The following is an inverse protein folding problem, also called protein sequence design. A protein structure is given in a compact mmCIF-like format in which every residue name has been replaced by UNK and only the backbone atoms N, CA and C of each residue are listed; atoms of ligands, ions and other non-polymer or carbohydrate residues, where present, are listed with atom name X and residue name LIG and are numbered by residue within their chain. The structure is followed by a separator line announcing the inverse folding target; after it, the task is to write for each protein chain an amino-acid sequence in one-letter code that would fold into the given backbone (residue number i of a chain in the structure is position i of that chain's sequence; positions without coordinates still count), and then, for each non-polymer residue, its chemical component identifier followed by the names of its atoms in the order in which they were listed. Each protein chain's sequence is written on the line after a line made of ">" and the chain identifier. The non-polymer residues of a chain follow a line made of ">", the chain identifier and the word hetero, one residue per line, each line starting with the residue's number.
data_IF_842222319424
#
_entry.id   IF_842222319424
#
_cell.length_a   1.000
_cell.length_b   1.000
_cell.length_c   1.000
_cell.angle_alpha   90.00
_cell.angle_beta   90.00
_cell.angle_gamma   90.00
#
_symmetry.space_group_name_H-M   'P 1'
#
loop_
_entity.id
_entity.type
_entity.pdbx_description
1 polymer ?
#
# COMPACT_ATOMS: atom_id res chain seq x y z
N UNK A 1 -4.63 -1.03 26.79
CA UNK A 1 -5.68 -1.69 25.87
C UNK A 1 -4.65 -2.51 24.41
N UNK A 2 -4.34 -3.94 25.41
CA UNK A 2 -3.12 -4.18 24.39
C UNK A 2 -4.11 -5.16 22.79
N UNK A 3 -3.70 -4.77 22.10
CA UNK A 3 -4.27 -5.41 20.85
C UNK A 3 -3.58 -6.55 19.36
N UNK A 4 -3.75 -7.55 19.26
CA UNK A 4 -2.91 -8.65 18.56
C UNK A 4 -3.89 -8.01 17.07
N UNK A 5 -2.81 -7.43 16.08
CA UNK A 5 -3.23 -7.36 14.94
C UNK A 5 -2.99 -8.74 14.14
N UNK A 6 -3.66 -9.00 13.19
CA UNK A 6 -3.32 -9.95 12.14
C UNK A 6 -3.50 -9.68 10.49
N UNK A 7 -2.75 -9.81 9.75
CA UNK A 7 -2.86 -8.98 8.35
C UNK A 7 -2.82 -10.40 7.23
N UNK A 8 -3.84 -10.76 6.16
CA UNK A 8 -3.37 -11.97 5.10
C UNK A 8 -3.93 -11.52 3.94
N UNK A 9 -4.17 -9.97 3.70
CA UNK A 9 -5.35 -9.62 2.41
C UNK A 9 -4.70 -9.61 0.92
N UNK A 10 -3.23 -9.65 1.05
CA UNK A 10 -2.59 -9.91 -0.39
C UNK A 10 -1.28 -10.26 -0.27
N UNK A 11 -0.44 -10.13 -0.46
CA UNK A 11 0.79 -10.75 -0.60
C UNK A 11 1.92 -10.43 0.76
N UNK A 12 1.41 -10.03 1.71
CA UNK A 12 2.29 -10.04 2.99
C UNK A 12 1.64 -10.55 4.58
N UNK A 13 2.57 -11.76 4.51
CA UNK A 13 1.63 -12.06 5.98
C UNK A 13 2.09 -11.27 7.20
N UNK A 14 1.13 -10.69 8.18
CA UNK A 14 1.65 -9.71 9.30
C UNK A 14 0.81 -9.99 10.56
N UNK A 15 2.07 -9.94 11.53
CA UNK A 15 0.95 -9.86 13.15
C UNK A 15 1.36 -8.84 13.81
N UNK A 16 1.19 -7.72 14.20
CA UNK A 16 1.61 -6.84 15.36
C UNK A 16 0.80 -7.14 16.50
N UNK A 17 1.36 -6.33 17.83
CA UNK A 17 0.89 -5.81 19.05
C UNK A 17 0.95 -4.46 19.01
N UNK A 18 0.21 -3.69 19.32
CA UNK A 18 -0.27 -2.55 19.52
C UNK A 18 -0.90 -2.11 20.92
N UNK A 19 -0.51 -1.16 21.40
CA UNK A 19 -1.00 -0.85 22.99
C UNK A 19 -1.38 0.40 23.10
N UNK A 20 -2.96 0.58 23.68
CA UNK A 20 -3.46 1.72 23.54
C UNK A 20 -3.81 2.14 22.28
N UNK A 21 -3.83 1.84 21.04
CA UNK A 21 -4.18 2.24 19.32
C UNK A 21 -3.31 3.25 19.08
N UNK A 22 -1.78 3.14 19.68
CA UNK A 22 -0.91 3.62 18.86
C UNK A 22 0.25 3.22 19.31
N UNK A 23 0.62 2.57 20.27
CA UNK A 23 2.02 2.34 20.55
C UNK A 23 2.27 1.28 19.61
N UNK A 24 3.35 0.62 18.95
CA UNK A 24 3.44 -0.45 18.00
C UNK A 24 4.42 -0.69 19.12
N UNK A 25 4.23 -2.29 19.77
CA UNK A 25 5.49 -3.18 20.55
C UNK A 25 6.35 -4.16 19.91
N UNK A 26 5.28 -4.81 18.60
CA UNK A 26 5.90 -5.41 17.59
C UNK A 26 5.17 -5.27 15.84
N UNK A 27 5.81 -5.38 15.19
CA UNK A 27 5.28 -5.50 13.79
C UNK A 27 6.29 -6.49 13.11
N UNK A 28 5.65 -7.54 13.11
CA UNK A 28 6.42 -8.75 12.15
C UNK A 28 6.00 -8.94 10.71
N UNK A 29 6.71 -9.22 10.05
CA UNK A 29 5.88 -8.88 8.26
C UNK A 29 6.91 -10.48 7.78
N UNK A 30 5.51 -11.05 7.20
CA UNK A 30 6.63 -12.36 5.69
C UNK A 30 6.57 -11.84 4.45
N UNK A 31 7.26 -10.88 3.84
CA UNK A 31 6.44 -10.34 2.44
C UNK A 31 6.94 -11.65 1.23
N UNK A 32 6.16 -11.72 0.21
CA UNK A 32 5.96 -12.41 -0.21
C UNK A 32 6.54 -12.08 -2.02
N UNK A 33 7.22 -11.05 -1.82
CA UNK A 33 7.67 -10.41 -3.06
C UNK A 33 8.51 -11.44 -4.14
N UNK A 34 9.31 -11.97 -3.49
CA UNK A 34 10.25 -13.01 -3.89
C UNK A 34 9.30 -13.97 -4.92
N UNK A 35 8.99 -14.36 -4.18
CA UNK A 35 7.90 -15.63 -4.59
C UNK A 35 6.99 -15.20 -6.01
N UNK A 36 6.71 -13.93 -6.23
CA UNK A 36 5.69 -13.64 -6.89
C UNK A 36 6.63 -12.87 -8.16
N UNK A 37 7.37 -12.67 -7.75
CA UNK A 37 8.54 -11.76 -8.79
C UNK A 37 8.77 -12.61 -10.07
N UNK A 38 8.33 -13.98 -9.53
CA UNK A 38 8.96 -14.89 -10.90
C UNK A 38 7.87 -14.91 -12.10
N UNK A 39 6.58 -14.27 -11.52
CA UNK A 39 5.06 -14.56 -12.47
C UNK A 39 4.87 -12.91 -12.86
N UNK A 40 5.34 -12.15 -12.12
CA UNK A 40 5.80 -10.54 -12.59
C UNK A 40 4.43 -9.94 -11.92
N UNK A 41 3.69 -10.89 -10.83
CA UNK A 41 2.40 -10.51 -9.95
C UNK A 41 2.25 -10.97 -9.08
N UNK A 42 0.85 -10.55 -8.43
CA UNK A 42 0.53 -11.82 -7.54
C UNK A 42 -0.36 -13.19 -8.25
N UNK A 43 0.08 -13.94 -7.54
CA UNK A 43 -0.82 -15.39 -7.94
C UNK A 43 -1.91 -15.80 -6.78
N UNK A 44 -2.89 -15.14 -6.60
CA UNK A 44 -3.44 -15.87 -5.45
C UNK A 44 -3.58 -16.80 -4.62
N UNK A 45 -3.69 -17.96 -6.01
CA UNK A 45 -3.46 -19.28 -4.96
C UNK A 45 -1.71 -19.60 -4.09
N UNK A 46 -0.56 -19.24 -5.01
CA UNK A 46 -0.04 -19.20 -4.06
C UNK A 46 0.39 -18.36 -2.91
N UNK A 47 -0.72 -16.86 -3.21
CA UNK A 47 -0.39 -16.22 -1.87
C UNK A 47 -1.10 -17.09 -0.61
N UNK A 48 -2.39 -17.66 -0.79
CA UNK A 48 -3.27 -18.31 0.22
C UNK A 48 -2.40 -19.80 0.40
N UNK A 49 -1.65 -20.33 -0.08
CA UNK A 49 -0.61 -21.41 0.12
C UNK A 49 0.45 -20.43 1.25
N UNK A 50 1.16 -20.12 0.89
CA UNK A 50 2.21 -19.07 1.82
C UNK A 50 1.85 -18.31 3.05
N UNK A 51 0.63 -17.94 2.99
CA UNK A 51 0.02 -17.23 4.29
C UNK A 51 -0.43 -18.50 5.44
N UNK A 52 -1.03 -19.53 4.74
CA UNK A 52 -0.89 -20.78 5.88
C UNK A 52 0.54 -21.24 6.33
N UNK A 53 1.08 -21.43 5.51
CA UNK A 53 3.00 -21.55 6.17
C UNK A 53 3.08 -20.81 7.03
N UNK A 54 3.13 -19.51 6.99
CA UNK A 54 3.17 -18.13 7.79
C UNK A 54 2.97 -17.81 9.17
N UNK A 55 1.48 -18.25 8.90
CA UNK A 55 1.08 -17.18 9.84
C UNK A 55 0.80 -17.58 11.21
N UNK A 56 1.35 -18.70 11.51
CA UNK A 56 1.41 -19.38 13.05
C UNK A 56 2.85 -18.65 13.01
N UNK A 57 3.79 -18.98 12.58
CA UNK A 57 5.33 -18.45 13.00
C UNK A 57 5.43 -16.76 13.56
N UNK A 58 4.38 -15.79 12.34
CA UNK A 58 4.21 -14.64 12.37
C UNK A 58 3.64 -14.10 13.58
N UNK A 59 2.78 -15.02 13.70
CA UNK A 59 1.82 -14.56 15.19
C UNK A 59 3.15 -14.92 16.47
N UNK A 60 3.27 -15.73 16.82
CA UNK A 60 3.89 -15.91 17.47
C UNK A 60 5.24 -14.86 18.14
N UNK A 61 5.89 -15.08 16.46
CA UNK A 61 7.36 -13.91 16.60
C UNK A 61 6.54 -11.98 16.91
N UNK A 62 5.48 -12.16 16.87
CA UNK A 62 5.21 -11.25 17.00
C UNK A 62 4.66 -10.99 18.58
N UNK A 63 4.13 -12.00 19.13
CA UNK A 63 3.72 -11.91 20.86
C UNK A 63 5.28 -11.62 21.42
N UNK A 64 6.22 -13.07 20.68
CA UNK A 64 7.36 -12.84 21.31
C UNK A 64 8.05 -11.85 21.45
N UNK A 65 7.81 -10.76 19.82
CA UNK A 65 9.04 -9.45 20.27
C UNK A 65 8.24 -8.70 20.81
N UNK A 66 7.02 -8.61 21.80
CA UNK A 66 6.36 -7.60 21.95
C UNK A 66 7.20 -8.18 23.67
N UNK A 67 7.02 -9.34 24.28
CA UNK A 67 7.22 -9.85 25.34
C UNK A 67 5.65 -9.91 25.77
N UNK A 68 5.01 -10.83 25.43
CA UNK A 68 3.44 -10.87 26.00
C UNK A 68 2.94 -12.23 25.53
N UNK A 69 1.87 -12.46 25.88
CA UNK A 69 1.92 -13.95 26.06
C UNK A 69 0.06 -13.78 25.38
N UNK A 70 -0.49 -14.45 25.10
CA UNK A 70 -1.85 -13.98 24.08
C UNK A 70 -3.22 -14.47 25.15
N UNK A 71 -2.64 -14.60 26.25
CA UNK A 71 -3.26 -13.99 28.42
C UNK A 71 -3.41 -12.52 28.21
N UNK A 72 -2.29 -12.16 27.75
CA UNK A 72 -1.73 -10.81 28.26
C UNK A 72 -2.76 -9.64 27.19
N UNK A 73 -3.32 -10.46 25.71
CA UNK A 73 -4.08 -9.22 25.13
C UNK A 73 -5.39 -9.50 25.26
N UNK A 74 -5.59 -7.84 25.10
CA UNK A 74 -7.17 -7.28 25.46
C UNK A 74 -8.17 -7.96 24.08
N UNK A 75 -7.85 -8.11 23.55
CA UNK A 75 -8.38 -8.40 22.16
C UNK A 75 -7.57 -8.49 20.66
N UNK A 76 -8.41 -9.18 19.87
CA UNK A 76 -8.04 -9.70 18.40
C UNK A 76 -8.26 -9.20 17.14
N UNK A 77 -7.45 -8.43 16.37
CA UNK A 77 -8.32 -7.60 15.52
C UNK A 77 -7.14 -8.22 13.88
N UNK A 78 -8.35 -8.37 13.06
CA UNK A 78 -7.84 -9.35 11.69
C UNK A 78 -8.72 -8.41 11.06
N UNK A 79 -7.90 -8.02 9.45
CA UNK A 79 -8.22 -7.89 8.16
C UNK A 79 -9.30 -8.47 7.52
N UNK A 80 -10.43 -8.15 7.42
CA UNK A 80 -11.80 -8.71 7.06
C UNK A 80 -11.97 -8.61 5.34
N UNK A 81 -11.71 -7.44 4.83
CA UNK A 81 -11.33 -7.11 3.70
C UNK A 81 -11.09 -5.84 3.30
N UNK A 82 -11.09 -4.94 2.17
CA UNK A 82 -11.02 -5.73 1.02
C UNK A 82 -9.73 -6.84 0.73
N UNK A 83 -9.75 -7.40 -0.23
CA UNK A 83 -8.58 -8.07 -0.24
C UNK A 83 -9.08 -9.60 -0.84
N UNK A 84 -7.80 -10.42 -1.17
CA UNK A 84 -7.80 -11.74 -1.80
C UNK A 84 -8.54 -13.07 -1.19
N UNK A 85 -9.88 -13.04 -1.59
CA UNK A 85 -10.62 -14.08 -0.65
C UNK A 85 -10.08 -15.32 -0.37
N UNK A 86 -9.53 -16.00 -0.45
CA UNK A 86 -8.19 -17.23 -0.37
C UNK A 86 -7.17 -16.18 0.65
N UNK A 87 -6.44 -15.41 0.84
CA UNK A 87 -5.60 -15.05 1.69
C UNK A 87 -6.31 -14.38 2.80
N UNK A 88 -7.70 -13.44 2.66
CA UNK A 88 -7.98 -13.74 3.74
C UNK A 88 -8.89 -14.64 4.73
N UNK A 89 -9.43 -15.74 4.07
CA UNK A 89 -9.64 -16.92 4.85
C UNK A 89 -8.15 -17.31 5.62
N UNK A 90 -7.36 -17.26 5.28
CA UNK A 90 -6.03 -17.46 6.55
C UNK A 90 -6.24 -16.99 7.51
N UNK A 91 -5.89 -15.02 7.66
CA UNK A 91 -5.73 -14.79 8.96
C UNK A 91 -7.50 -15.13 9.46
N UNK A 92 -8.53 -14.84 8.61
CA UNK A 92 -9.64 -14.78 9.61
C UNK A 92 -9.87 -15.43 10.13
N UNK A 93 -9.21 -17.29 9.84
CA UNK A 93 -9.29 -18.63 10.27
C UNK A 93 -8.54 -18.39 11.95
N UNK A 94 -7.13 -18.47 11.46
CA UNK A 94 -6.33 -17.99 12.52
C UNK A 94 -6.99 -16.67 13.84
N UNK A 95 -7.25 -15.69 13.55
CA UNK A 95 -7.62 -15.25 14.68
C UNK A 95 -9.11 -15.42 14.99
N UNK A 96 -9.95 -16.40 14.59
CA UNK A 96 -10.99 -17.09 15.08
C UNK A 96 -10.85 -18.07 15.81
N UNK A 97 -9.49 -18.84 15.39
CA UNK A 97 -9.34 -20.10 16.43
C UNK A 97 -8.61 -19.33 17.54
N UNK A 98 -7.72 -18.37 17.39
CA UNK A 98 -6.94 -17.54 18.28
C UNK A 98 -8.37 -17.15 19.83
N UNK A 99 -9.36 -16.42 18.94
CA UNK A 99 -10.12 -16.23 19.50
C UNK A 99 -11.13 -16.49 20.84
N UNK A 100 -11.44 -18.26 20.11
CA UNK A 100 -12.37 -19.00 20.87
C UNK A 100 -11.22 -19.70 21.64
N UNK A 101 -10.47 -20.33 21.62
CA UNK A 101 -9.59 -20.48 22.77
C UNK A 101 -8.72 -19.49 23.84
N UNK A 102 -8.81 -18.06 23.76
CA UNK A 102 -8.64 -17.58 24.59
C UNK A 102 -9.82 -16.46 25.35
N UNK A 103 -10.86 -16.90 24.58
CA UNK A 103 -11.96 -16.10 24.71
C UNK A 103 -11.94 -14.32 25.02
N UNK A 104 -11.08 -13.96 24.02
CA UNK A 104 -11.24 -12.83 23.87
C UNK A 104 -12.08 -12.29 22.63
N UNK A 105 -12.52 -11.18 22.79
CA UNK A 105 -13.22 -10.59 21.52
C UNK A 105 -12.27 -10.44 20.11
N UNK A 106 -13.28 -10.67 18.79
CA UNK A 106 -12.46 -10.77 18.02
C UNK A 106 -13.15 -9.48 17.26
N UNK A 107 -12.13 -8.63 16.28
CA UNK A 107 -12.83 -7.48 15.55
C UNK A 107 -12.51 -7.16 14.25
N UNK A 108 -13.00 -7.72 13.51
CA UNK A 108 -12.91 -7.44 12.16
C UNK A 108 -12.37 -5.99 11.45
N UNK A 109 -11.30 -5.75 10.48
CA UNK A 109 -10.96 -4.52 10.46
C UNK A 109 -11.04 -4.52 8.63
N UNK A 110 -11.28 -3.09 8.17
CA UNK A 110 -11.14 -2.96 6.91
C UNK A 110 -9.82 -2.94 6.50
N UNK A 111 -9.19 -3.12 5.82
CA UNK A 111 -7.74 -3.07 5.09
C UNK A 111 -7.21 -1.40 4.66
N UNK A 112 -8.03 -0.82 4.20
CA UNK A 112 -8.30 0.80 3.76
C UNK A 112 -7.94 1.19 5.17
N UNK A 113 -8.82 1.04 5.97
CA UNK A 113 -8.74 2.19 7.35
C UNK A 113 -7.14 1.00 7.80
N UNK A 114 -7.00 0.02 8.23
CA UNK A 114 -5.83 0.06 8.33
C UNK A 114 -4.47 0.42 7.75
N UNK A 115 -4.57 1.30 6.90
CA UNK A 115 -3.63 1.97 5.83
C UNK A 115 -3.76 2.96 6.40
N UNK A 116 -5.14 4.18 6.61
CA UNK A 116 -5.22 5.29 6.95
C UNK A 116 -4.83 5.98 8.35
N UNK A 117 -5.10 4.25 9.22
CA UNK A 117 -4.65 4.53 10.20
C UNK A 117 -3.28 4.38 10.44
N UNK A 118 -2.62 3.97 9.68
CA UNK A 118 -0.72 3.53 10.32
C UNK A 118 -0.37 5.21 10.32
N UNK A 119 -1.21 5.91 10.29
CA UNK A 119 -0.32 7.44 10.34
C UNK A 119 -0.68 8.01 12.19
N UNK A 120 -1.19 7.27 12.71
CA UNK A 120 -1.53 7.48 14.09
C UNK A 120 -0.55 6.77 15.12
N UNK A 121 0.07 5.77 14.46
CA UNK A 121 1.29 4.88 15.03
C UNK A 121 2.65 5.06 15.09
N UNK A 122 2.94 5.03 16.30
CA UNK A 122 4.19 5.01 16.63
C UNK A 122 5.36 4.03 17.15
N UNK A 123 6.28 4.02 16.84
CA UNK A 123 7.63 2.79 17.61
C UNK A 123 7.48 2.88 18.61
N UNK A 124 7.46 2.12 19.68
CA UNK A 124 7.98 1.67 21.16
C UNK A 124 9.15 2.10 21.31
N UNK A 125 9.69 3.12 22.17
CA UNK A 125 11.25 3.72 22.66
C UNK A 125 11.48 4.87 21.58
N UNK A 126 10.57 5.46 20.87
CA UNK A 126 10.23 6.49 20.41
C UNK A 126 10.48 7.56 21.73
N UNK A 127 11.45 8.85 21.51
CA UNK A 127 11.69 9.58 22.43
C UNK A 127 10.22 10.78 23.18
N UNK A 128 9.47 10.35 22.07
CA UNK A 128 7.89 10.87 22.46
C UNK A 128 6.78 10.59 21.60
N UNK A 129 5.71 9.98 21.98
CA UNK A 129 4.90 9.88 20.98
C UNK A 129 4.39 10.83 20.06
N UNK A 130 4.10 10.84 18.54
CA UNK A 130 4.04 11.94 18.01
C UNK A 130 2.63 12.65 17.97
N UNK A 131 2.22 14.00 17.74
CA UNK A 131 0.65 14.31 18.28
C UNK A 131 -0.06 13.77 17.07
N UNK A 132 -1.36 12.93 17.14
CA UNK A 132 -2.32 12.78 16.27
C UNK A 132 -2.45 13.57 15.28
N UNK A 133 -3.15 12.75 13.88
CA UNK A 133 -3.38 13.67 13.26
C UNK A 133 -4.67 14.70 13.07
N UNK A 134 -5.61 14.52 14.04
CA UNK A 134 -6.57 15.30 14.26
C UNK A 134 -6.09 16.35 15.65
N UNK A 135 -5.28 15.52 16.54
CA UNK A 135 -4.76 16.36 17.50
C UNK A 135 -3.96 18.16 16.81
N UNK A 136 -2.95 17.71 15.18
CA UNK A 136 -2.64 18.81 14.77
C UNK A 136 -3.49 19.62 14.14
N UNK A 137 -4.56 19.46 13.40
CA UNK A 137 -4.64 19.96 12.58
C UNK A 137 -6.92 19.70 12.76
N UNK A 138 -7.09 18.91 13.57
CA UNK A 138 -8.84 18.98 13.47
C UNK A 138 -9.38 17.76 12.62
N UNK A 139 -10.55 17.54 12.49
CA UNK A 139 -11.64 16.49 11.19
C UNK A 139 -12.18 17.71 10.64
N UNK A 140 -12.52 17.19 9.39
CA UNK A 140 -12.03 16.02 8.42
C UNK A 140 -10.58 16.54 8.10
N UNK A 141 -10.35 14.69 7.87
CA UNK A 141 -9.39 14.63 7.72
C UNK A 141 -9.81 14.00 5.93
N UNK A 142 -8.55 14.20 5.03
CA UNK A 142 -8.57 13.41 3.28
C UNK A 142 -7.64 12.45 3.74
N UNK A 143 -7.93 10.79 3.51
CA UNK A 143 -6.90 10.07 3.68
C UNK A 143 -6.77 9.30 2.31
N UNK A 144 -5.30 9.85 1.74
CA UNK A 144 -4.80 9.04 0.71
C UNK A 144 -4.00 7.36 0.87
N UNK A 145 -4.87 6.65 0.17
CA UNK A 145 -4.27 5.16 -0.05
C UNK A 145 -3.59 4.69 -1.13
N UNK A 146 -2.56 4.84 -1.41
CA UNK A 146 -1.74 4.45 -2.12
C UNK A 146 -0.58 3.18 -2.39
N UNK A 147 -1.05 2.24 -2.69
CA UNK A 147 -0.09 0.78 -2.67
C UNK A 147 0.07 -0.06 -3.75
N UNK A 148 0.19 -1.25 -3.58
CA UNK A 148 0.67 -1.77 -4.97
C UNK A 148 -0.93 -2.47 -5.52
N UNK A 149 -1.93 -2.51 -4.53
CA UNK A 149 -3.00 -2.84 -4.99
C UNK A 149 -4.61 -1.75 -4.74
N UNK A 150 -4.09 -1.05 -4.52
CA UNK A 150 -4.68 0.26 -3.91
C UNK A 150 -4.55 1.53 -4.44
N UNK A 151 -5.71 2.53 -5.24
CA UNK A 151 -4.91 3.54 -4.93
C UNK A 151 -6.34 4.27 -4.89
N UNK A 152 -6.82 4.71 -3.38
CA UNK A 152 -8.07 5.50 -2.95
C UNK A 152 -8.02 6.90 -2.19
N UNK A 153 -8.85 7.32 -2.26
CA UNK A 153 -9.34 8.34 -1.62
C UNK A 153 -10.52 8.04 -0.09
N UNK A 154 -10.32 9.10 0.68
CA UNK A 154 -11.23 8.61 1.51
C UNK A 154 -11.25 10.00 3.00
N UNK A 155 -12.36 10.34 2.90
CA UNK A 155 -12.58 11.05 3.67
C UNK A 155 -13.50 10.84 5.25
N UNK A 156 -12.53 11.04 6.36
CA UNK A 156 -12.26 10.43 7.72
C UNK A 156 -12.93 12.13 8.35
N UNK A 157 -14.36 12.18 8.89
CA UNK A 157 -14.99 12.56 9.35
C UNK A 157 -15.00 13.16 11.10
N UNK A 158 -14.84 12.00 11.68
CA UNK A 158 -14.73 11.72 12.80
C UNK A 158 -13.59 10.43 12.68
N UNK A 159 -13.12 9.53 14.11
CA UNK A 159 -12.84 8.05 14.32
C UNK A 159 -13.94 7.24 14.03
N UNK A 160 -14.10 6.65 12.94
CA UNK A 160 -15.10 5.20 12.61
C UNK A 160 -15.62 6.21 11.61
N UNK A 161 -15.62 7.26 11.32
CA UNK A 161 -16.74 7.71 10.03
C UNK A 161 -15.63 7.50 8.98
N UNK A 162 -15.31 6.70 8.11
CA UNK A 162 -14.90 6.28 7.16
C UNK A 162 -15.58 6.72 5.55
N UNK A 163 -15.48 7.13 4.62
CA UNK A 163 -16.00 7.55 3.17
C UNK A 163 -15.49 7.51 2.10
N UNK A 164 -15.63 6.21 2.03
CA UNK A 164 -14.70 6.35 0.41
C UNK A 164 -14.94 7.08 -0.64
N UNK A 165 -14.75 8.29 -1.32
CA UNK A 165 -15.11 9.41 -2.07
C UNK A 165 -14.39 8.93 -3.11
N UNK A 166 -13.35 8.59 -3.47
CA UNK A 166 -12.78 8.19 -4.94
C UNK A 166 -11.99 7.10 -4.77
N UNK A 167 -11.40 6.31 -6.02
CA UNK A 167 -10.77 4.83 -5.72
C UNK A 167 -10.06 4.81 -7.44
N UNK A 168 -8.80 3.83 -7.49
CA UNK A 168 -9.30 3.49 -8.97
C UNK A 168 -9.88 2.42 -9.69
N UNK A 169 -10.17 2.85 -10.95
CA UNK A 169 -11.22 1.86 -12.16
C UNK A 169 -10.57 1.02 -12.69
N UNK A 170 -9.30 0.76 -12.70
CA UNK A 170 -8.20 0.05 -13.41
C UNK A 170 -7.05 -0.21 -13.01
N UNK A 171 -6.18 -0.59 -12.71
CA UNK A 171 -4.47 -0.50 -12.30
C UNK A 171 -4.48 0.65 -11.35
N UNK A 172 -4.18 -0.12 -9.99
CA UNK A 172 -3.66 0.52 -9.16
C UNK A 172 -2.57 0.72 -9.30
N UNK A 173 -2.29 2.25 -8.31
CA UNK A 173 -0.83 2.88 -8.47
C UNK A 173 0.60 2.03 -9.06
N UNK A 174 0.44 1.10 -7.93
CA UNK A 174 1.74 0.26 -7.51
C UNK A 174 1.52 -0.76 -8.80
N UNK A 175 0.60 -1.69 -9.29
CA UNK A 175 0.12 -2.00 -10.20
C UNK A 175 0.59 -1.52 -11.76
N UNK A 176 0.49 -0.36 -11.77
CA UNK A 176 0.76 0.33 -12.77
C UNK A 176 3.10 0.73 -13.09
N UNK A 177 2.95 0.73 -11.77
CA UNK A 177 4.63 0.96 -12.02
C UNK A 177 5.08 -0.54 -11.92
N UNK A 178 4.40 -1.71 -11.84
CA UNK A 178 5.27 -2.71 -11.93
C UNK A 178 4.88 -3.01 -13.53
N UNK A 179 3.72 -2.97 -14.07
CA UNK A 179 3.86 -2.91 -15.18
C UNK A 179 4.31 -2.22 -16.50
N UNK A 180 4.99 -1.19 -15.35
CA UNK A 180 5.83 -0.14 -16.35
C UNK A 180 7.10 -0.53 -16.58
N UNK A 181 7.38 -1.03 -15.21
CA UNK A 181 8.95 -1.72 -15.00
C UNK A 181 9.10 -2.95 -16.21
N UNK A 182 8.41 -3.61 -16.46
CA UNK A 182 8.39 -4.71 -16.83
C UNK A 182 8.35 -4.50 -18.66
N UNK A 183 7.75 -2.93 -18.96
CA UNK A 183 7.51 -2.44 -20.44
C UNK A 183 8.98 -2.29 -20.36
N UNK A 184 10.12 -1.65 -19.46
CA UNK A 184 11.08 -1.24 -19.83
C UNK A 184 12.26 -1.96 -19.46
N UNK A 185 12.19 -3.49 -18.79
CA UNK A 185 12.81 -4.70 -18.67
C UNK A 185 13.37 -4.35 -17.83
N UNK A 186 12.93 -3.72 -16.62
CA UNK A 186 13.39 -3.32 -15.24
C UNK A 186 12.86 -4.77 -14.20
N UNK A 187 12.91 -4.64 -12.99
CA UNK A 187 12.87 -5.98 -11.91
C UNK A 187 11.61 -5.66 -11.30
N UNK A 188 11.25 -6.30 -10.31
CA UNK A 188 10.10 -6.18 -9.29
C UNK A 188 10.86 -6.46 -7.82
N UNK A 189 10.33 -5.36 -7.52
CA UNK A 189 8.82 -4.60 -7.67
C UNK A 189 8.85 -3.19 -7.87
N UNK A 190 8.42 -3.00 -8.82
CA UNK A 190 8.42 -1.72 -10.30
C UNK A 190 8.89 0.08 -9.46
N UNK A 191 8.12 -0.45 -8.59
CA UNK A 191 7.78 1.40 -7.88
C UNK A 191 9.22 1.47 -7.87
N UNK A 192 10.22 0.65 -6.29
CA UNK A 192 11.94 1.10 -5.98
C UNK A 192 12.72 1.44 -7.58
N UNK A 193 12.32 0.44 -8.39
CA UNK A 193 13.49 -0.31 -9.38
C UNK A 193 13.16 1.65 -9.77
N UNK A 194 11.80 1.85 -10.67
CA UNK A 194 11.45 3.23 -10.96
C UNK A 194 12.07 4.27 -10.67
N UNK A 195 11.94 4.59 -9.34
CA UNK A 195 12.34 5.65 -8.54
C UNK A 195 13.81 5.49 -8.66
N UNK A 196 14.64 4.67 -8.40
CA UNK A 196 15.86 4.90 -8.36
C UNK A 196 16.34 5.40 -10.09
N UNK A 197 15.88 4.83 -10.89
CA UNK A 197 16.37 4.71 -12.40
C UNK A 197 16.02 6.18 -12.74
N UNK A 198 14.48 6.84 -12.35
CA UNK A 198 14.10 7.96 -13.21
C UNK A 198 14.83 9.26 -11.97
N UNK A 199 15.74 8.77 -11.11
CA UNK A 199 17.07 10.12 -10.78
C UNK A 199 17.87 10.20 -11.64
N UNK A 200 18.34 8.98 -12.26
CA UNK A 200 19.44 9.24 -13.32
C UNK A 200 18.65 9.86 -14.51
N UNK A 201 17.31 9.76 -14.88
CA UNK A 201 16.85 10.31 -16.12
C UNK A 201 17.01 11.90 -16.86
N UNK A 202 17.24 12.39 -18.26
CA UNK A 202 16.99 13.21 -18.49
C UNK A 202 16.04 14.09 -18.72
N UNK A 203 15.88 15.04 -19.71
CA UNK A 203 14.71 15.63 -19.91
C UNK A 203 13.94 14.75 -20.78
N UNK A 204 12.62 14.69 -21.10
CA UNK A 204 11.72 13.58 -21.83
C UNK A 204 10.25 14.32 -21.98
N UNK A 205 9.86 13.89 -23.24
CA UNK A 205 8.68 14.58 -23.53
C UNK A 205 7.53 14.16 -22.50
N UNK A 206 7.08 14.12 -21.96
CA UNK A 206 5.65 14.11 -20.80
C UNK A 206 4.87 12.96 -21.23
N UNK A 207 4.45 12.38 -20.39
CA UNK A 207 3.90 11.15 -20.86
C UNK A 207 1.92 12.10 -20.39
N UNK A 208 0.93 11.30 -21.12
CA UNK A 208 -0.96 11.90 -20.94
C UNK A 208 -0.96 11.78 -19.07
N UNK A 209 -1.40 12.70 -18.56
CA UNK A 209 -2.27 12.59 -17.17
C UNK A 209 -3.19 11.84 -17.36
N UNK A 210 -3.44 10.71 -17.08
CA UNK A 210 -5.27 10.11 -16.87
C UNK A 210 -5.85 10.16 -15.88
N UNK A 211 -6.73 11.64 -16.36
CA UNK A 211 -7.60 12.00 -16.26
C UNK A 211 -9.00 11.71 -16.24
N UNK A 212 -10.17 10.87 -15.26
CA UNK A 212 -11.32 11.09 -15.16
C UNK A 212 -11.89 11.77 -14.47
N UNK A 213 -12.84 12.88 -15.48
CA UNK A 213 -13.72 14.14 -14.65
C UNK A 213 -14.84 14.04 -14.31
N UNK A 214 -14.87 15.13 -13.22
CA UNK A 214 -16.01 15.13 -12.69
C UNK A 214 -16.28 13.80 -11.80
N UNK A 215 -15.22 13.41 -11.09
CA UNK A 215 -15.26 12.17 -10.29
C UNK A 215 -13.45 12.45 -9.91
N UNK A 216 -13.47 11.69 -8.46
CA UNK A 216 -12.37 11.63 -7.25
C UNK A 216 -11.33 10.72 -7.73
N UNK A 217 -12.02 9.71 -8.85
CA UNK A 217 -11.41 7.97 -8.85
C UNK A 217 -10.08 8.43 -9.87
N UNK A 218 -9.16 7.74 -9.79
CA UNK A 218 -8.10 7.13 -10.93
C UNK A 218 -8.07 6.38 -11.98
N UNK A 219 -7.30 6.71 -12.62
CA UNK A 219 -7.16 5.49 -13.99
C UNK A 219 -5.73 5.55 -13.96
N UNK A 220 -5.10 4.42 -14.61
CA UNK A 220 -3.71 4.21 -14.88
C UNK A 220 -3.27 3.28 -16.02
N UNK A 221 -4.57 2.60 -16.57
CA UNK A 221 -4.36 1.50 -17.90
C UNK A 221 -4.28 2.19 -18.91
N UNK A 222 -4.47 3.87 -19.34
CA UNK A 222 -4.26 4.19 -20.29
C UNK A 222 -2.71 4.25 -20.37
N UNK A 223 -1.94 4.95 -19.21
CA UNK A 223 -0.61 5.38 -18.89
C UNK A 223 -0.01 4.05 -19.66
N UNK A 224 -0.16 3.09 -18.79
CA UNK A 224 0.56 1.82 -19.17
C UNK A 224 0.62 1.96 -20.94
N UNK A 225 -0.62 1.80 -21.51
CA UNK A 225 -0.39 1.99 -23.29
C UNK A 225 0.43 2.87 -23.73
N UNK A 226 0.38 4.31 -23.08
CA UNK A 226 1.48 5.31 -23.39
C UNK A 226 2.85 4.98 -23.07
N UNK A 227 3.36 4.00 -21.99
CA UNK A 227 4.56 3.42 -21.76
C UNK A 227 4.94 2.87 -23.23
N UNK A 228 4.09 1.74 -23.26
CA UNK A 228 4.37 0.47 -24.20
C UNK A 228 4.46 1.27 -25.61
N UNK A 229 3.67 2.34 -26.08
CA UNK A 229 4.03 2.89 -26.93
C UNK A 229 5.12 3.80 -27.62
N UNK A 230 5.57 4.53 -26.26
CA UNK A 230 7.08 5.06 -26.39
C UNK A 230 8.02 4.18 -26.35
N UNK A 231 7.90 3.20 -25.48
CA UNK A 231 9.16 2.12 -25.02
C UNK A 231 9.03 1.31 -26.18
N UNK A 232 8.10 0.82 -27.16
CA UNK A 232 8.67 0.40 -28.95
C UNK A 232 8.86 1.56 -29.53
N UNK A 233 8.44 3.04 -29.69
CA UNK A 233 9.32 3.77 -30.37
C UNK A 233 10.96 4.11 -30.67
N UNK A 234 11.44 4.01 -29.20
CA UNK A 234 12.88 4.11 -28.52
C UNK A 234 13.08 2.88 -28.65
N UNK A 235 12.89 1.99 -28.90
CA UNK A 235 13.83 0.34 -28.91
C UNK A 235 14.04 -0.15 -27.58
N UNK A 236 13.28 0.43 -26.57
CA UNK A 236 13.24 -0.39 -25.09
C UNK A 236 12.80 -1.76 -25.04
N UNK A 237 11.49 -1.57 -25.92
CA UNK A 237 10.29 -3.06 -25.78
C UNK A 237 10.09 -3.71 -27.43
N UNK A 238 10.03 -4.67 -27.82
CA UNK A 238 10.85 -5.72 -27.09
C UNK A 238 12.35 -5.56 -26.92
N UNK A 239 12.94 -5.89 -26.04
CA UNK A 239 14.35 -5.73 -25.94
C UNK A 239 15.51 -5.85 -26.62
N UNK A 240 15.83 -5.20 -27.35
CA UNK A 240 17.11 -5.26 -28.15
C UNK A 240 18.39 -7.03 -27.49
N UNK A 241 18.78 -7.13 -28.97
CA UNK A 241 20.18 -7.67 -28.46
C UNK A 241 21.37 -6.99 -27.86
N UNK A 242 21.34 -7.27 -26.63
CA UNK A 242 22.48 -6.16 -25.83
C UNK A 242 21.55 -5.24 -24.57
N UNK A 243 20.73 -5.32 -24.88
CA UNK A 243 20.01 -4.64 -24.32
C UNK A 243 19.39 -3.23 -24.70
N UNK A 244 18.06 -2.45 -24.39
CA UNK A 244 17.73 -1.19 -24.56
C UNK A 244 18.51 0.14 -24.05
N UNK A 245 18.72 1.16 -24.83
CA UNK A 245 19.63 2.41 -24.18
C UNK A 245 19.24 2.83 -22.54
N UNK A 246 20.08 2.92 -21.85
CA UNK A 246 20.03 3.18 -20.21
C UNK A 246 19.24 4.53 -20.06
N UNK A 247 19.93 5.64 -21.08
CA UNK A 247 19.80 7.05 -20.71
C UNK A 247 18.24 7.03 -21.14
N UNK A 248 17.60 6.17 -22.36
CA UNK A 248 15.97 5.99 -22.89
C UNK A 248 15.34 6.11 -21.61
N UNK A 249 15.42 4.71 -21.10
CA UNK A 249 15.15 4.02 -19.82
C UNK A 249 14.76 4.60 -18.80
N UNK A 250 15.80 5.59 -18.93
CA UNK A 250 15.25 6.45 -17.08
C UNK A 250 15.01 7.63 -17.26
N UNK A 251 14.81 8.20 -19.02
CA UNK A 251 13.93 9.27 -19.12
C UNK A 251 12.75 8.70 -19.07
N UNK A 252 12.19 7.67 -19.65
CA UNK A 252 11.29 7.20 -19.84
C UNK A 252 10.59 6.36 -18.00
N UNK A 253 11.50 6.50 -17.54
CA UNK A 253 11.19 5.59 -16.06
C UNK A 253 10.46 7.14 -15.30
N UNK A 254 11.24 8.17 -15.50
CA UNK A 254 10.97 9.49 -15.14
C UNK A 254 9.84 10.06 -15.42
N UNK A 255 9.63 10.35 -16.68
CA UNK A 255 8.20 10.63 -17.16
C UNK A 255 7.02 10.33 -16.76
N UNK A 256 7.19 8.50 -16.75
CA UNK A 256 5.97 8.00 -16.01
C UNK A 256 5.81 8.03 -14.48
N UNK A 257 7.03 8.16 -13.48
CA UNK A 257 6.85 8.42 -12.19
C UNK A 257 5.94 9.90 -12.36
N UNK A 258 6.99 10.83 -12.93
CA UNK A 258 5.92 12.02 -12.58
C UNK A 258 4.79 12.69 -13.19
N UNK A 259 4.06 11.37 -14.13
CA UNK A 259 2.64 11.46 -14.77
C UNK A 259 1.86 10.85 -13.64
N UNK A 260 2.07 9.44 -13.44
CA UNK A 260 1.91 9.16 -12.16
C UNK A 260 1.39 10.45 -10.95
N UNK A 261 2.78 10.58 -10.10
CA UNK A 261 2.49 11.60 -8.93
C UNK A 261 1.54 12.99 -9.37
N UNK A 262 1.71 13.34 -10.69
CA UNK A 262 0.95 14.57 -10.95
C UNK A 262 -0.65 14.27 -10.69
N UNK A 263 -1.12 13.45 -11.18
CA UNK A 263 -2.26 13.06 -11.13
C UNK A 263 -2.82 12.71 -9.83
N UNK A 264 -2.33 11.91 -9.31
CA UNK A 264 -2.57 11.79 -7.72
C UNK A 264 -2.39 13.16 -6.59
N UNK A 265 -1.29 13.79 -6.85
CA UNK A 265 -1.15 14.82 -6.02
C UNK A 265 -2.06 15.85 -6.20
N UNK A 266 -2.42 16.32 -7.40
CA UNK A 266 -3.48 17.21 -8.14
C UNK A 266 -4.63 16.59 -7.19
N UNK A 267 -5.46 15.57 -7.42
CA UNK A 267 -7.00 14.98 -7.47
C UNK A 267 -6.88 15.11 -5.65
N UNK A 268 -5.68 14.83 -5.46
CA UNK A 268 -5.86 14.53 -3.51
C UNK A 268 -5.72 15.86 -2.79
N UNK A 269 -5.16 17.02 -3.68
CA UNK A 269 -5.13 18.59 -3.19
C UNK A 269 -6.39 19.02 -3.64
N UNK A 270 -7.13 18.75 -4.71
CA UNK A 270 -8.53 19.35 -5.12
C UNK A 270 -9.33 18.62 -4.42
N UNK A 271 -9.00 17.19 -4.03
CA UNK A 271 -10.28 16.54 -3.34
C UNK A 271 -10.12 17.62 -1.71
N UNK A 272 -9.06 17.44 -1.16
CA UNK A 272 -9.10 18.46 0.09
C UNK A 272 -9.62 19.76 0.05
N UNK A 273 -9.53 20.66 -0.85
CA UNK A 273 -10.00 21.87 -1.24
C UNK A 273 -11.68 21.36 -1.25
N UNK A 274 -12.37 20.96 -2.05
CA UNK A 274 -13.66 20.65 -2.30
C UNK A 274 -14.56 20.28 -0.80
N UNK A 275 -13.78 18.86 -0.44
CA UNK A 275 -13.90 18.59 0.81
C UNK A 275 -14.02 19.66 2.05
N UNK A 276 -13.82 20.46 2.19
CA UNK A 276 -13.04 21.74 3.33
C UNK A 276 -11.99 20.95 4.68
N UNK A 277 -11.55 19.63 4.13
CA UNK A 277 -10.66 19.23 4.99
C UNK A 277 -9.69 19.63 5.93
N UNK A 278 -9.07 19.50 6.68
CA UNK A 278 -8.18 20.10 7.95
C UNK A 278 -6.81 19.84 7.44
N UNK A 279 -6.70 18.36 7.32
CA UNK A 279 -5.28 17.67 6.62
C UNK A 279 -5.55 16.38 6.14
N UNK A 280 -4.35 16.18 5.39
CA UNK A 280 -4.40 15.23 4.88
C UNK A 280 -3.68 13.96 5.33
N UNK A 281 -3.77 12.59 5.19
CA UNK A 281 -3.05 11.62 5.79
C UNK A 281 -2.54 10.59 4.67
N UNK A 282 -1.55 10.04 4.81
CA UNK A 282 -1.40 9.44 3.48
C UNK A 282 -0.57 8.25 3.82
N UNK A 283 -1.07 6.99 3.36
CA UNK A 283 -0.85 5.56 4.06
C UNK A 283 -0.84 4.52 2.42
N UNK A 284 0.40 3.73 2.91
CA UNK A 284 0.30 2.41 1.66
C UNK A 284 1.57 2.53 1.02
N UNK A 285 2.23 1.52 0.65
CA UNK A 285 4.04 0.92 0.33
C UNK A 285 4.05 2.09 -0.53
N UNK A 286 3.54 2.85 -1.41
CA UNK A 286 3.88 3.55 -2.25
C UNK A 286 4.60 5.23 -1.95
N UNK A 287 4.07 5.29 -0.67
CA UNK A 287 4.52 6.38 0.46
C UNK A 287 5.94 6.32 0.42
N UNK A 288 6.44 5.31 0.16
CA UNK A 288 8.06 5.13 0.24
C UNK A 288 8.54 6.14 -0.96
N UNK A 289 8.36 6.38 -1.66
CA UNK A 289 8.01 6.85 -3.35
C UNK A 289 8.62 8.62 -2.98
N UNK A 290 9.36 8.91 -2.86
CA UNK A 290 9.47 10.56 -2.47
C UNK A 290 8.74 11.33 -3.39
N UNK A 291 8.25 11.15 -4.79
CA UNK A 291 7.70 11.85 -5.68
C UNK A 291 6.35 12.29 -5.24
N UNK A 292 5.49 10.95 -4.71
CA UNK A 292 4.11 10.92 -4.25
C UNK A 292 3.51 11.26 -2.98
N UNK A 293 5.13 11.41 -1.88
CA UNK A 293 4.76 12.38 -0.19
C UNK A 293 5.30 13.71 -0.80
N UNK A 294 5.16 14.16 -1.48
CA UNK A 294 5.97 16.10 -1.54
C UNK A 294 4.85 16.43 -1.93
#
# INVERSE_FOLDING_TARGET
>A
MIVLGIESSCDDTAAAVVVDGREIRSNVASSQAELHAKYGGIVPELASRSHVQQIVPIVRAALSTADVSLQDVDAIAVTSGPGLAGSLIVGLNMAKGLAAASGKPLIGVNHLQGHAYAGWLYQSGDAAAPTAPEEMCGFPLLCLVVSGGHTDLALLKSHGEFERVGRTRDDAAGEAFDKAARLMGLGYPGGPVIQKIAETGGPSDPLPRAWIRGTWDFSFSGLKTAVLHRARAEGIYPAPEGGPDQDAVAALARSFQEAVADVIATKTARAAEEFGVQGIVIGGGLCKIDQVCR
#
